data_IF_930197060584
#
_entry.id   IF_930197060584
#
_cell.length_a   1.000
_cell.length_b   1.000
_cell.length_c   1.000
_cell.angle_alpha   90.00
_cell.angle_beta   90.00
_cell.angle_gamma   90.00
#
_symmetry.space_group_name_H-M   'P 1'
#
loop_
_entity.id
_entity.type
_entity.pdbx_description
1 polymer ?
#
# COMPACT_ATOMS: atom_id res chain seq x y z
N UNK A 1 7.38 4.90 30.51
CA UNK A 1 8.11 6.15 30.02
C UNK A 1 7.43 6.79 29.34
N UNK A 2 7.62 8.26 29.84
CA UNK A 2 6.66 8.78 28.98
C UNK A 2 7.49 9.55 27.60
N UNK A 3 6.47 10.20 26.52
CA UNK A 3 6.64 10.79 25.31
C UNK A 3 7.94 11.58 25.55
N UNK A 4 8.10 12.23 26.35
CA UNK A 4 9.31 13.60 26.23
C UNK A 4 10.54 12.72 26.64
N UNK A 5 10.66 11.65 27.49
CA UNK A 5 11.74 10.88 27.69
C UNK A 5 11.96 10.17 26.49
N UNK A 6 11.01 9.37 25.44
CA UNK A 6 11.17 8.61 24.65
C UNK A 6 12.06 10.19 23.08
N UNK A 7 11.32 11.09 23.48
CA UNK A 7 11.87 12.39 22.52
C UNK A 7 13.30 12.70 22.79
N UNK A 8 13.57 13.01 23.94
CA UNK A 8 14.98 13.31 24.36
C UNK A 8 16.21 12.15 24.60
N UNK A 9 15.09 10.70 24.76
CA UNK A 9 16.38 9.87 24.39
C UNK A 9 16.90 9.75 22.84
N UNK A 10 16.09 10.00 21.65
CA UNK A 10 16.36 10.34 20.04
C UNK A 10 16.75 11.71 20.01
N UNK A 11 16.83 12.33 20.54
CA UNK A 11 17.60 13.95 20.46
C UNK A 11 19.11 12.99 20.50
N UNK A 12 19.71 11.97 21.75
CA UNK A 12 20.90 12.11 22.18
C UNK A 12 21.52 10.91 21.40
N UNK A 13 20.82 10.12 20.33
CA UNK A 13 21.10 9.72 18.79
C UNK A 13 21.55 10.13 17.12
N UNK A 14 20.71 10.91 17.45
CA UNK A 14 20.02 11.82 16.01
C UNK A 14 19.69 13.54 16.59
N UNK A 15 21.85 13.97 16.45
CA UNK A 15 21.35 15.71 17.13
C UNK A 15 20.13 16.48 15.98
N UNK A 16 19.76 16.17 14.83
CA UNK A 16 18.94 16.56 13.85
C UNK A 16 17.50 15.92 14.22
N UNK A 17 17.16 15.28 15.24
CA UNK A 17 16.12 14.93 15.23
C UNK A 17 14.88 15.82 15.58
N UNK A 18 15.23 16.87 16.47
CA UNK A 18 14.29 17.80 16.47
C UNK A 18 14.53 19.06 15.55
N UNK A 19 15.14 19.74 14.55
CA UNK A 19 14.75 20.34 13.85
C UNK A 19 13.66 19.68 12.53
N UNK A 20 13.93 17.99 12.19
CA UNK A 20 12.65 17.59 11.48
C UNK A 20 11.86 17.51 11.87
N UNK A 21 11.75 17.05 13.78
CA UNK A 21 10.49 17.19 13.97
C UNK A 21 9.29 17.78 14.01
N UNK A 22 10.34 19.33 14.17
CA UNK A 22 9.89 20.87 14.12
C UNK A 22 9.41 21.15 12.63
N UNK A 23 10.04 20.50 11.71
CA UNK A 23 9.55 21.02 10.64
C UNK A 23 8.22 19.56 10.30
N UNK A 24 8.27 19.03 10.58
CA UNK A 24 6.86 17.98 10.55
C UNK A 24 5.79 18.30 11.17
N UNK A 25 6.06 19.38 12.46
CA UNK A 25 5.46 19.48 13.84
C UNK A 25 3.56 19.74 13.26
N UNK A 26 3.19 19.54 14.18
CA UNK A 26 1.25 18.97 13.82
C UNK A 26 1.16 20.55 13.70
N UNK A 27 1.69 22.05 14.19
CA UNK A 27 1.54 23.68 13.67
C UNK A 27 1.87 23.81 11.97
N UNK A 28 2.55 22.83 11.69
CA UNK A 28 3.27 23.30 10.58
C UNK A 28 1.81 22.50 9.39
N UNK A 29 1.78 21.26 10.14
CA UNK A 29 0.84 20.73 9.43
C UNK A 29 -0.48 21.30 9.33
N UNK A 30 -1.32 21.82 10.31
CA UNK A 30 -2.31 23.19 10.54
C UNK A 30 -2.01 24.57 9.61
N UNK A 31 -0.64 25.20 9.94
CA UNK A 31 -0.73 26.26 8.43
C UNK A 31 -0.81 25.54 7.28
N UNK A 32 0.03 24.51 6.64
CA UNK A 32 -0.84 23.84 5.58
C UNK A 32 -2.08 23.41 5.53
N UNK A 33 -2.92 22.68 6.30
CA UNK A 33 -4.09 23.26 6.34
C UNK A 33 -5.51 23.62 6.31
N UNK A 34 -4.50 25.17 6.71
CA UNK A 34 -5.55 26.54 7.00
C UNK A 34 -5.27 27.42 5.63
N UNK A 35 -4.63 27.22 4.53
CA UNK A 35 -4.63 27.11 3.13
C UNK A 35 -5.30 26.05 2.35
N UNK A 36 -5.77 25.51 2.82
CA UNK A 36 -6.40 24.26 2.42
C UNK A 36 -7.78 24.10 2.40
N UNK A 37 -8.56 24.86 3.33
CA UNK A 37 -9.77 24.81 3.82
C UNK A 37 -11.06 25.30 3.08
N UNK A 38 -10.76 25.48 1.48
CA UNK A 38 -11.59 25.83 0.63
C UNK A 38 -11.34 24.79 -0.26
N UNK A 39 -11.88 23.62 0.11
CA UNK A 39 -12.22 22.74 -1.31
C UNK A 39 -12.35 21.46 -1.28
N UNK A 40 -13.21 20.51 -1.20
CA UNK A 40 -13.19 19.62 -1.69
C UNK A 40 -12.94 18.92 -2.78
N UNK A 41 -11.52 19.46 -2.97
CA UNK A 41 -10.83 19.23 -4.52
C UNK A 41 -9.08 19.32 -3.95
N UNK A 42 -8.91 18.12 -2.71
CA UNK A 42 -7.62 17.97 -1.73
C UNK A 42 -6.74 16.65 -2.88
N UNK A 43 -7.37 16.19 -3.15
CA UNK A 43 -6.15 14.93 -3.78
C UNK A 43 -6.00 15.45 -5.53
N UNK A 44 -6.65 16.59 -5.91
CA UNK A 44 -6.47 17.15 -7.24
C UNK A 44 -5.16 18.24 -6.70
N UNK A 45 -5.46 18.87 -5.76
CA UNK A 45 -4.45 19.88 -5.55
C UNK A 45 -2.97 19.61 -4.74
N UNK A 46 -2.97 18.73 -3.81
CA UNK A 46 -1.72 17.78 -3.68
C UNK A 46 -1.13 17.24 -5.13
N UNK A 47 -1.82 16.68 -5.92
CA UNK A 47 -1.31 16.21 -7.34
C UNK A 47 -0.91 17.30 -8.29
N UNK A 48 -1.09 18.42 -7.88
CA UNK A 48 -1.03 19.30 -8.95
C UNK A 48 0.47 19.76 -8.35
N UNK A 49 0.86 20.06 -6.83
CA UNK A 49 2.11 20.56 -6.54
C UNK A 49 2.88 19.42 -6.67
N UNK A 50 2.53 18.15 -6.75
CA UNK A 50 3.53 17.33 -7.17
C UNK A 50 4.49 17.57 -8.62
N UNK A 51 3.66 17.58 -9.18
CA UNK A 51 3.60 18.19 -10.96
C UNK A 51 4.69 19.32 -11.27
N UNK A 52 4.38 20.68 -10.21
CA UNK A 52 4.92 21.56 -10.75
C UNK A 52 6.24 21.89 -10.04
N UNK A 53 6.33 20.65 -9.29
CA UNK A 53 7.98 20.63 -8.34
C UNK A 53 9.03 19.97 -9.01
N UNK A 54 8.65 18.73 -9.76
CA UNK A 54 9.87 18.18 -10.33
C UNK A 54 9.06 17.29 -11.62
N UNK A 55 10.26 17.77 -12.81
CA UNK A 55 10.93 16.31 -13.73
C UNK A 55 11.25 15.29 -13.60
N UNK A 56 9.88 14.80 -13.60
CA UNK A 56 10.19 13.28 -12.46
C UNK A 56 11.28 12.52 -13.73
N UNK A 57 11.87 11.71 -12.69
CA UNK A 57 13.49 10.99 -13.46
C UNK A 57 12.35 9.46 -13.81
N UNK A 58 12.78 8.99 -15.34
CA UNK A 58 11.86 7.87 -15.99
C UNK A 58 11.49 6.68 -15.06
N UNK A 59 12.28 6.15 -14.09
CA UNK A 59 12.05 5.20 -12.98
C UNK A 59 11.17 6.02 -11.96
N UNK A 60 11.16 7.22 -11.72
CA UNK A 60 9.65 7.37 -10.84
C UNK A 60 8.70 7.29 -11.86
N UNK A 61 8.12 7.80 -13.10
CA UNK A 61 7.23 7.69 -13.59
C UNK A 61 7.27 6.21 -14.16
N UNK A 62 7.96 5.12 -14.10
CA UNK A 62 7.75 4.01 -14.33
C UNK A 62 7.46 3.01 -12.65
N UNK A 63 7.83 3.59 -11.84
CA UNK A 63 7.38 3.17 -10.56
C UNK A 63 5.84 3.33 -10.35
N UNK A 64 5.58 4.68 -10.59
CA UNK A 64 4.34 5.10 -10.40
C UNK A 64 2.95 4.83 -11.04
N UNK A 65 3.41 4.60 -12.53
CA UNK A 65 2.99 3.73 -13.52
C UNK A 65 2.34 2.44 -13.64
N UNK A 66 3.41 2.09 -12.74
CA UNK A 66 3.39 0.55 -12.06
C UNK A 66 2.12 0.10 -11.02
N UNK A 67 2.61 1.21 -9.74
CA UNK A 67 1.65 1.05 -8.96
C UNK A 67 0.32 1.89 -9.27
N UNK A 68 0.10 2.90 -10.14
CA UNK A 68 -1.39 2.50 -10.68
C UNK A 68 -1.81 1.75 -11.54
N UNK A 69 -1.58 0.87 -12.20
CA UNK A 69 -1.88 -0.13 -12.40
C UNK A 69 -2.22 -1.36 -12.17
N UNK A 70 -1.86 -1.67 -10.55
CA UNK A 70 -2.41 -2.16 -9.67
C UNK A 70 -3.92 -1.36 -9.34
N UNK A 71 -3.46 -0.01 -8.87
CA UNK A 71 -4.79 0.61 -7.94
C UNK A 71 -5.97 0.71 -8.97
N UNK A 72 -5.71 0.19 -10.39
CA UNK A 72 -6.65 0.17 -11.08
C UNK A 72 -7.44 -1.33 -11.41
N UNK A 73 -6.53 -1.94 -11.25
CA UNK A 73 -6.86 -3.70 -10.80
C UNK A 73 -7.72 -3.84 -10.01
N UNK A 74 -7.60 -3.42 -8.54
CA UNK A 74 -7.97 -3.58 -7.01
C UNK A 74 -9.63 -2.37 -7.32
N UNK A 75 -8.99 -0.94 -7.86
CA UNK A 75 -10.61 -0.34 -7.68
C UNK A 75 -11.93 -0.67 -8.86
N UNK A 76 -11.42 -1.61 -9.84
CA UNK A 76 -12.22 -2.21 -10.71
C UNK A 76 -12.59 -3.95 -10.13
N UNK A 77 -11.81 -4.57 -9.63
CA UNK A 77 -11.85 -5.60 -8.81
C UNK A 77 -13.42 -5.53 -7.31
N UNK A 78 -13.00 -4.69 -7.18
CA UNK A 78 -14.17 -3.92 -6.05
C UNK A 78 -15.35 -3.27 -6.25
N UNK A 79 -15.02 -2.78 -7.51
CA UNK A 79 -16.46 -2.08 -7.77
C UNK A 79 -17.37 -3.16 -8.64
N UNK A 80 -16.66 -3.91 -9.77
CA UNK A 80 -17.93 -5.42 -9.69
C UNK A 80 -17.75 -6.02 -8.85
N UNK A 81 -17.51 -6.36 -7.51
CA UNK A 81 -17.68 -7.13 -5.79
C UNK A 81 -18.71 -6.43 -5.75
N UNK A 82 -18.80 -5.04 -5.36
CA UNK A 82 -19.79 -4.17 -4.78
C UNK A 82 -21.07 -4.50 -5.50
N UNK A 83 -20.83 -4.27 -7.14
CA UNK A 83 -22.11 -4.26 -8.08
C UNK A 83 -22.62 -5.56 -8.17
N UNK A 84 -22.20 -6.67 -7.52
CA UNK A 84 -22.87 -8.15 -8.03
C UNK A 84 -23.66 -8.41 -7.05
N UNK A 85 -24.89 -8.67 -7.34
CA UNK A 85 -25.71 -9.00 -6.48
C UNK A 85 -25.65 -10.38 -5.47
N UNK A 86 -26.32 -10.23 -4.31
CA UNK A 86 -25.53 -11.22 -2.99
C UNK A 86 -24.76 -11.70 -2.91
N UNK A 87 -23.58 -11.22 -3.47
CA UNK A 87 -21.92 -11.82 -3.46
C UNK A 87 -21.08 -11.17 -1.92
N UNK A 88 -21.61 -10.35 -1.64
CA UNK A 88 -20.93 -9.50 -0.49
C UNK A 88 -22.45 -9.15 0.43
N UNK A 89 -22.06 -10.40 1.45
CA UNK A 89 -23.28 -10.34 2.92
C UNK A 89 -23.48 -8.65 3.37
N UNK A 90 -24.46 -8.42 3.74
CA UNK A 90 -24.80 -7.18 4.50
C UNK A 90 -23.89 -6.58 5.73
N UNK A 91 -23.22 -7.62 6.73
CA UNK A 91 -22.12 -7.28 7.69
C UNK A 91 -21.40 -6.65 6.75
N UNK A 92 -20.63 -7.30 6.00
CA UNK A 92 -19.01 -6.80 5.24
C UNK A 92 -19.16 -5.79 4.04
N UNK A 93 -20.52 -5.50 3.94
CA UNK A 93 -20.41 -4.48 3.01
C UNK A 93 -19.91 -3.14 2.99
N UNK A 94 -20.04 -2.61 4.29
CA UNK A 94 -19.47 -1.64 5.15
C UNK A 94 -18.04 -1.23 4.63
N UNK A 95 -17.37 -2.50 4.61
CA UNK A 95 -15.80 -2.85 5.00
C UNK A 95 -15.39 -2.54 3.47
N UNK A 96 -16.21 -3.65 2.68
CA UNK A 96 -15.98 -3.42 1.18
C UNK A 96 -15.99 -2.40 0.32
N UNK A 97 -17.02 -1.34 0.84
CA UNK A 97 -17.46 -0.35 0.21
C UNK A 97 -16.34 1.06 0.75
N UNK A 98 -15.81 0.85 2.32
CA UNK A 98 -14.70 1.87 2.63
C UNK A 98 -13.37 1.61 1.59
N UNK A 99 -13.24 0.23 1.39
CA UNK A 99 -12.17 -0.63 1.16
C UNK A 99 -12.01 0.03 -0.41
N UNK A 100 -12.94 0.13 -1.20
CA UNK A 100 -13.46 0.56 -2.75
C UNK A 100 -13.30 2.23 -2.88
N UNK A 101 -13.55 2.73 -1.82
CA UNK A 101 -13.18 4.08 -1.86
C UNK A 101 -11.85 4.96 -1.92
N UNK A 102 -11.00 3.74 -1.19
CA UNK A 102 -9.28 3.86 -0.54
C UNK A 102 -8.89 3.85 -2.34
N UNK A 103 -9.23 2.86 -2.78
CA UNK A 103 -8.91 2.79 -4.30
C UNK A 103 -9.03 3.52 -5.11
N UNK A 104 -9.66 4.05 -5.45
CA UNK A 104 -10.48 5.20 -6.42
C UNK A 104 -9.85 6.50 -5.95
N UNK A 105 -9.39 6.76 -4.80
CA UNK A 105 -8.71 7.97 -4.08
C UNK A 105 -7.10 7.90 -4.50
N UNK A 106 -6.49 6.22 -4.43
CA UNK A 106 -5.42 6.34 -4.26
C UNK A 106 -5.13 6.37 -6.05
N UNK A 107 -6.29 5.65 -7.14
CA UNK A 107 -6.09 5.82 -8.19
C UNK A 107 -5.64 7.10 -8.91
N UNK A 108 -6.99 8.33 -8.20
CA UNK A 108 -7.23 9.72 -8.44
C UNK A 108 -5.31 10.50 -8.18
N UNK A 109 -4.85 10.35 -6.66
CA UNK A 109 -3.87 10.59 -6.38
C UNK A 109 -2.58 10.41 -7.48
N UNK A 110 -2.56 9.18 -7.61
CA UNK A 110 -1.31 8.90 -8.94
C UNK A 110 -1.64 9.23 -10.22
N UNK A 111 -3.23 9.24 -10.61
CA UNK A 111 -3.02 10.23 -12.09
C UNK A 111 -2.60 11.22 -12.11
N UNK A 112 -3.21 12.11 -10.64
CA UNK A 112 -3.05 13.41 -10.76
C UNK A 112 -1.40 13.39 -10.36
N UNK A 113 -0.27 12.70 -9.78
CA UNK A 113 0.72 13.12 -9.57
C UNK A 113 1.37 12.77 -10.90
N UNK A 114 1.13 11.79 -11.78
CA UNK A 114 1.43 11.54 -13.17
C UNK A 114 1.23 12.41 -14.41
N UNK A 115 -0.03 13.07 -14.21
CA UNK A 115 -0.42 13.88 -15.18
C UNK A 115 -0.63 13.30 -16.47
N UNK A 116 -0.18 13.73 -17.25
CA UNK A 116 -0.28 13.47 -18.95
C UNK A 116 0.89 12.32 -19.16
N UNK A 117 1.55 11.81 -18.47
CA UNK A 117 2.32 10.63 -18.15
C UNK A 117 1.92 9.25 -17.69
N UNK A 118 0.48 9.56 -16.93
CA UNK A 118 -0.24 8.58 -16.33
C UNK A 118 -0.80 7.52 -17.46
N UNK A 119 -0.83 5.94 -17.06
CA UNK A 119 -1.24 5.14 -18.10
C UNK A 119 -2.48 5.23 -18.12
N UNK A 120 -3.20 4.66 -19.36
CA UNK A 120 -4.57 4.48 -19.41
C UNK A 120 -4.89 3.23 -18.38
N UNK A 121 -6.18 3.06 -18.38
CA UNK A 121 -6.79 1.98 -17.18
C UNK A 121 -6.64 0.91 -18.10
N UNK A 122 -6.08 -0.46 -18.16
CA UNK A 122 -5.72 -1.40 -18.35
C UNK A 122 -7.40 -2.45 -18.73
N UNK A 123 -8.00 -2.92 -19.86
CA UNK A 123 -9.14 -3.71 -19.80
C UNK A 123 -8.66 -5.18 -18.79
N UNK A 124 -9.33 -5.73 -17.48
CA UNK A 124 -9.03 -6.44 -16.63
C UNK A 124 -10.13 -7.57 -16.85
N UNK A 125 -9.96 -8.92 -16.79
CA UNK A 125 -10.87 -10.19 -16.50
C UNK A 125 -10.75 -10.77 -15.00
N UNK A 126 -11.55 -11.26 -14.66
CA UNK A 126 -11.94 -11.58 -12.97
C UNK A 126 -12.34 -13.36 -13.38
N UNK A 127 -12.63 -13.50 -14.43
CA UNK A 127 -13.04 -15.10 -14.58
C UNK A 127 -14.19 -15.28 -13.44
N UNK A 128 -14.11 -16.46 -12.82
CA UNK A 128 -15.45 -16.68 -11.93
C UNK A 128 -14.97 -16.15 -10.67
N UNK A 129 -14.13 -15.17 -9.96
CA UNK A 129 -13.84 -15.00 -8.60
C UNK A 129 -14.99 -13.92 -8.06
N UNK A 130 -16.12 -13.24 -8.57
CA UNK A 130 -17.35 -13.17 -8.32
C UNK A 130 -18.18 -14.46 -7.65
N UNK A 131 -18.26 -15.48 -8.07
CA UNK A 131 -18.99 -16.63 -7.84
C UNK A 131 -19.50 -16.84 -6.85
N UNK A 132 -18.70 -16.57 -5.35
CA UNK A 132 -19.37 -16.55 -4.35
C UNK A 132 -18.21 -15.73 -3.48
N UNK A 133 -18.58 -15.37 -1.92
CA UNK A 133 -17.68 -14.78 -1.20
C UNK A 133 -16.28 -14.85 -0.66
N UNK A 134 -16.55 -16.24 -0.65
CA UNK A 134 -15.06 -17.19 -0.21
C UNK A 134 -13.55 -16.92 -1.39
N UNK A 135 -14.35 -16.78 -2.52
CA UNK A 135 -13.29 -16.52 -3.77
C UNK A 135 -13.02 -15.21 -3.98
N UNK A 136 -14.37 -14.33 -3.55
CA UNK A 136 -13.94 -12.60 -3.58
C UNK A 136 -13.05 -12.79 -2.86
N UNK A 137 -13.24 -13.21 -1.30
CA UNK A 137 -12.15 -12.47 -0.23
C UNK A 137 -10.94 -12.85 -0.42
N UNK A 138 -10.75 -14.59 -1.20
CA UNK A 138 -9.61 -14.70 -1.45
C UNK A 138 -8.65 -14.23 -2.52
N UNK A 139 -9.36 -13.86 -3.69
CA UNK A 139 -8.52 -13.15 -4.83
C UNK A 139 -8.44 -11.46 -3.65
N UNK A 140 -9.27 -10.81 -3.08
CA UNK A 140 -8.94 -9.53 -1.90
C UNK A 140 -8.00 -9.41 -1.42
N UNK A 141 -7.68 -10.77 -1.13
CA UNK A 141 -6.88 -10.90 0.01
C UNK A 141 -5.17 -10.95 -1.13
N UNK A 142 -5.45 -11.64 -1.86
CA UNK A 142 -4.24 -11.60 -2.67
C UNK A 142 -3.63 -10.52 -3.19
N UNK A 143 -4.94 -9.46 -4.19
CA UNK A 143 -4.59 -8.05 -4.42
C UNK A 143 -3.58 -7.67 -3.00
N UNK A 144 -4.69 -7.19 -2.76
CA UNK A 144 -4.15 -6.55 -1.29
C UNK A 144 -2.56 -6.84 -0.61
N UNK A 145 -2.29 -8.31 -0.59
CA UNK A 145 -1.24 -8.40 0.01
C UNK A 145 0.01 -8.24 -1.28
N UNK A 146 -0.37 -8.37 -2.75
CA UNK A 146 0.01 -8.07 -3.50
C UNK A 146 0.54 -6.65 -3.66
N UNK A 147 -0.25 -5.86 -3.40
CA UNK A 147 -0.01 -4.49 -3.06
C UNK A 147 0.96 -3.84 -2.28
N UNK A 148 0.62 -4.39 -1.21
CA UNK A 148 1.21 -3.59 0.10
C UNK A 148 3.31 -4.70 -0.67
N UNK A 149 3.56 -5.58 -1.00
CA UNK A 149 4.54 -5.63 -1.63
C UNK A 149 5.36 -5.40 -2.24
N UNK A 150 4.68 -4.73 -3.52
CA UNK A 150 4.83 -4.25 -4.56
C UNK A 150 5.02 -2.81 -4.21
N UNK A 151 4.88 -1.89 -3.39
CA UNK A 151 5.06 -0.28 -3.19
C UNK A 151 6.20 -0.84 -2.33
N UNK A 152 6.48 -1.91 -1.19
CA UNK A 152 7.41 -2.10 -1.31
C UNK A 152 8.80 -2.34 -1.56
N UNK A 153 8.37 -2.70 -2.92
CA UNK A 153 9.79 -2.99 -4.20
C UNK A 153 9.89 -2.56 -4.58
N UNK A 154 9.30 -1.18 -4.97
CA UNK A 154 9.45 0.21 -6.02
C UNK A 154 9.85 1.07 -5.12
N UNK A 155 10.09 1.36 -3.68
CA UNK A 155 10.51 2.05 -2.66
C UNK A 155 11.65 2.80 -2.79
N UNK A 156 12.58 1.70 -3.60
CA UNK A 156 14.41 1.85 -3.90
C UNK A 156 14.04 3.14 -5.03
N UNK A 157 13.08 2.86 -5.85
CA UNK A 157 13.19 4.07 -7.15
C UNK A 157 12.69 5.20 -6.98
N UNK A 158 11.95 5.34 -5.59
CA UNK A 158 11.54 6.59 -5.08
C UNK A 158 12.28 7.52 -4.08
N UNK A 159 13.52 7.06 -3.68
CA UNK A 159 14.12 7.43 -3.03
C UNK A 159 15.00 8.87 -3.34
N UNK A 160 14.74 9.48 -2.35
CA UNK A 160 14.87 11.35 -2.47
C UNK A 160 13.90 11.58 -3.27
N UNK A 161 12.69 11.79 -3.47
CA UNK A 161 11.89 12.17 -4.23
C UNK A 161 10.80 12.64 -2.87
N UNK A 162 9.61 12.90 -3.26
CA UNK A 162 8.70 13.26 -2.03
C UNK A 162 7.20 12.48 -2.76
N UNK A 163 7.27 11.79 -3.98
CA UNK A 163 7.09 10.36 -4.36
C UNK A 163 6.97 9.43 -3.24
N UNK A 164 8.07 9.28 -2.72
CA UNK A 164 8.32 8.17 -1.44
C UNK A 164 7.46 8.01 -0.75
N UNK A 165 7.40 9.26 -0.08
CA UNK A 165 6.19 9.71 1.04
C UNK A 165 5.30 9.33 0.73
N UNK A 166 4.21 9.56 -0.34
CA UNK A 166 2.91 9.14 -0.65
C UNK A 166 2.65 7.83 -0.84
N UNK A 167 3.59 7.31 -1.83
CA UNK A 167 3.80 5.86 -2.04
C UNK A 167 3.78 4.80 -0.51
N UNK A 168 4.21 5.50 0.50
CA UNK A 168 4.53 4.78 2.01
C UNK A 168 3.44 5.25 2.28
N UNK A 169 2.41 6.32 2.47
CA UNK A 169 0.96 6.20 2.96
C UNK A 169 0.03 5.33 2.30
N UNK A 170 0.12 5.32 0.63
CA UNK A 170 -0.42 4.00 0.41
C UNK A 170 -0.45 2.68 0.42
N UNK A 171 1.09 2.59 0.59
CA UNK A 171 1.61 1.22 1.25
C UNK A 171 0.99 0.65 2.65
N UNK A 172 0.62 1.91 3.74
CA UNK A 172 0.62 1.55 5.15
C UNK A 172 -1.20 1.09 5.01
N UNK A 173 -1.87 1.76 3.78
CA UNK A 173 -3.21 1.75 4.32
C UNK A 173 -3.64 0.23 3.10
N UNK A 174 -2.71 0.32 2.25
CA UNK A 174 -2.77 -1.26 2.05
C UNK A 174 -2.48 -2.67 2.35
N UNK A 175 -2.18 -2.34 3.79
CA UNK A 175 -1.62 -3.18 4.58
C UNK A 175 -2.60 -3.39 5.57
N UNK A 176 -3.08 -2.58 5.87
CA UNK A 176 -4.82 -2.22 6.62
C UNK A 176 -6.01 -3.00 5.69
N UNK A 177 -5.81 -2.51 4.53
CA UNK A 177 -6.92 -3.51 4.20
C UNK A 177 -6.39 -4.95 3.60
N UNK A 178 -5.43 -5.53 3.43
CA UNK A 178 -4.93 -6.72 3.48
C UNK A 178 -5.08 -7.56 4.94
N UNK A 179 -5.15 -6.88 6.18
CA UNK A 179 -5.14 -7.27 7.53
C UNK A 179 -6.91 -7.36 7.69
N UNK A 180 -7.35 -6.57 7.10
CA UNK A 180 -8.66 -6.61 7.60
C UNK A 180 -9.94 -7.75 6.43
N UNK A 181 -9.06 -7.69 5.35
CA UNK A 181 -9.63 -8.80 4.25
C UNK A 181 -9.62 -10.42 4.93
N UNK A 182 -7.73 -10.63 5.54
CA UNK A 182 -7.66 -11.64 5.91
C UNK A 182 -8.64 -12.21 7.11
N UNK A 183 -8.95 -11.01 8.18
CA UNK A 183 -9.96 -11.57 9.26
C UNK A 183 -11.27 -11.71 8.71
N UNK A 184 -11.85 -11.22 7.28
CA UNK A 184 -12.90 -11.43 7.42
C UNK A 184 -12.64 -12.96 6.63
N UNK A 185 -12.04 -13.71 6.56
CA UNK A 185 -11.25 -14.81 6.21
C UNK A 185 -11.28 -15.94 7.19
N UNK A 186 -11.10 -14.84 8.88
CA UNK A 186 -11.11 -15.90 9.67
C UNK A 186 -9.67 -16.08 9.63
N UNK A 187 -8.40 -15.93 9.25
CA UNK A 187 -7.37 -15.63 9.33
C UNK A 187 -6.66 -14.31 10.42
N UNK A 188 -5.20 -14.88 10.25
CA UNK A 188 -4.56 -14.17 11.46
C UNK A 188 -4.37 -12.30 10.28
N UNK A 189 -4.28 -11.34 10.88
CA UNK A 189 -3.97 -10.23 9.87
C UNK A 189 -2.25 -9.68 9.65
N UNK A 190 -1.99 -10.43 9.40
CA UNK A 190 -0.67 -10.76 8.80
C UNK A 190 -0.21 -11.90 7.85
N UNK A 191 1.02 -12.43 6.82
CA UNK A 191 1.25 -12.70 6.55
C UNK A 191 2.23 -13.91 7.30
N UNK A 192 1.94 -15.73 6.66
CA UNK A 192 2.15 -16.86 8.03
C UNK A 192 2.57 -17.94 6.83
N UNK A 193 3.33 -18.82 8.01
CA UNK A 193 3.42 -20.06 7.09
C UNK A 193 2.60 -20.50 6.24
N UNK A 194 1.44 -20.64 6.70
CA UNK A 194 0.09 -21.21 5.71
C UNK A 194 -0.20 -20.68 4.69
N UNK A 195 0.40 -19.69 4.27
CA UNK A 195 0.10 -18.93 3.13
C UNK A 195 1.55 -18.79 2.11
N UNK A 196 0.64 -19.48 0.96
CA UNK A 196 1.90 -20.40 -0.10
C UNK A 196 1.18 -19.61 -1.71
N UNK A 197 2.36 -19.73 -2.23
CA UNK A 197 1.91 -19.40 -3.64
C UNK A 197 3.46 -17.88 -4.36
N UNK A 198 3.17 -17.82 -5.55
CA UNK A 198 3.78 -16.54 -6.14
C UNK A 198 3.55 -15.42 -5.22
N UNK A 199 2.63 -14.99 -4.43
CA UNK A 199 2.13 -13.81 -3.98
C UNK A 199 2.66 -14.43 -2.56
N UNK A 200 3.26 -14.96 -2.20
CA UNK A 200 3.90 -15.01 -0.86
C UNK A 200 5.49 -15.43 -0.98
N UNK A 201 5.75 -15.79 -2.34
CA UNK A 201 7.57 -15.90 -2.52
C UNK A 201 8.45 -14.75 -1.52
N UNK A 202 9.04 -15.18 -0.81
CA UNK A 202 10.25 -14.81 -0.32
C UNK A 202 10.14 -14.92 0.93
N UNK A 203 8.45 -14.90 1.56
CA UNK A 203 8.27 -15.10 3.06
C UNK A 203 8.92 -15.63 3.98
N UNK A 204 9.64 -16.78 3.55
CA UNK A 204 10.43 -18.00 3.98
C UNK A 204 12.08 -16.86 4.60
N UNK A 205 12.26 -15.40 4.65
CA UNK A 205 13.44 -15.03 5.05
C UNK A 205 13.34 -15.16 6.63
N UNK A 206 14.29 -15.36 6.97
CA UNK A 206 14.58 -15.12 8.88
C UNK A 206 15.48 -14.20 8.72
N UNK A 207 16.25 -13.66 8.46
CA UNK A 207 17.08 -12.86 7.82
C UNK A 207 16.66 -11.20 7.66
N UNK A 208 17.08 -10.33 8.31
CA UNK A 208 16.85 -8.96 7.68
C UNK A 208 18.18 -8.10 8.11
N UNK A 209 18.65 -7.08 6.67
CA UNK A 209 19.81 -6.98 7.19
C UNK A 209 20.92 -7.12 6.94
N UNK A 210 21.10 -8.68 7.31
CA UNK A 210 21.86 -9.69 7.41
C UNK A 210 21.79 -9.84 9.07
N UNK A 211 21.01 -9.84 9.47
CA UNK A 211 20.71 -9.84 10.87
C UNK A 211 19.54 -11.24 10.96
N UNK A 212 20.14 -12.32 11.35
CA UNK A 212 19.09 -13.22 12.16
C UNK A 212 18.61 -13.16 13.15
N UNK A 213 16.83 -12.85 12.85
CA UNK A 213 15.91 -12.15 13.69
C UNK A 213 15.89 -13.46 14.50
N UNK A 214 15.32 -15.11 13.96
CA UNK A 214 15.55 -15.88 15.36
C UNK A 214 16.28 -16.09 16.42
N UNK A 215 17.45 -15.80 15.33
CA UNK A 215 18.80 -15.78 17.06
C UNK A 215 18.61 -14.97 17.48
N UNK A 216 18.81 -13.62 17.23
CA UNK A 216 18.71 -12.41 17.94
C UNK A 216 16.98 -12.46 19.01
N UNK A 217 16.36 -12.70 18.77
CA UNK A 217 14.79 -12.69 19.40
C UNK A 217 14.53 -13.69 20.18
N UNK A 218 15.52 -14.98 19.83
CA UNK A 218 14.90 -16.24 21.10
C UNK A 218 13.87 -16.96 20.77
N UNK A 219 13.39 -15.98 19.65
CA UNK A 219 11.77 -16.81 18.48
C UNK A 219 12.26 -17.47 17.65
N UNK A 220 10.42 -18.65 17.80
CA UNK A 220 11.18 -19.28 16.52
C UNK A 220 11.28 -18.64 15.05
N UNK A 221 11.82 -19.69 14.14
CA UNK A 221 11.72 -19.23 12.99
C UNK A 221 10.38 -18.19 12.15
N UNK A 222 9.38 -18.99 12.09
CA UNK A 222 7.74 -18.85 11.99
C UNK A 222 8.02 -17.18 12.55
N UNK A 223 7.77 -17.09 13.76
CA UNK A 223 7.58 -15.69 14.23
C UNK A 223 8.29 -14.62 14.09
N UNK A 224 9.76 -15.20 13.48
CA UNK A 224 10.78 -14.12 12.86
C UNK A 224 9.89 -13.95 11.55
N UNK A 225 9.98 -14.87 10.89
CA UNK A 225 9.18 -14.19 9.33
C UNK A 225 7.67 -13.62 9.44
N UNK A 226 6.87 -13.75 10.30
CA UNK A 226 5.29 -13.37 10.60
C UNK A 226 5.63 -12.06 11.26
N UNK A 227 7.10 -11.52 11.31
CA UNK A 227 7.00 -10.04 11.69
C UNK A 227 7.72 -9.10 10.84
N UNK A 228 7.83 -9.89 9.32
CA UNK A 228 7.95 -8.57 8.15
C UNK A 228 7.61 -9.45 6.74
N UNK A 229 6.90 -8.63 6.22
CA UNK A 229 6.56 -8.62 4.66
C UNK A 229 7.21 -8.55 3.65
N UNK A 230 8.14 -8.88 2.87
CA UNK A 230 8.92 -9.22 1.74
C UNK A 230 8.61 -8.44 0.88
N UNK A 231 9.63 -7.56 0.07
CA UNK A 231 8.99 -6.89 -1.17
C UNK A 231 9.00 -7.77 -2.26
N UNK A 232 8.17 -7.81 -3.35
CA UNK A 232 8.19 -8.48 -4.24
C UNK A 232 8.93 -7.14 -5.37
N UNK A 233 9.57 -7.76 -6.82
CA UNK A 233 10.22 -7.25 -7.59
C UNK A 233 9.04 -7.18 -8.79
N UNK A 234 9.09 -6.17 -9.59
CA UNK A 234 8.05 -5.57 -10.68
C UNK A 234 7.65 -6.88 -11.73
N UNK A 235 8.71 -7.94 -11.85
CA UNK A 235 8.48 -9.01 -12.88
C UNK A 235 7.59 -10.06 -11.75
N UNK A 236 7.82 -10.36 -10.37
CA UNK A 236 7.39 -11.27 -9.77
C UNK A 236 5.38 -10.54 -9.89
N UNK A 237 5.23 -9.56 -9.48
CA UNK A 237 4.10 -8.94 -9.56
C UNK A 237 3.63 -8.80 -10.94
N UNK A 238 3.97 -8.46 -11.76
CA UNK A 238 3.09 -8.84 -13.02
C UNK A 238 2.78 -10.31 -13.61
N UNK A 239 3.88 -10.76 -13.17
CA UNK A 239 3.47 -12.51 -12.93
C UNK A 239 2.10 -12.98 -12.21
N UNK A 240 2.01 -12.33 -11.36
CA UNK A 240 0.93 -12.68 -10.22
C UNK A 240 -0.25 -11.73 -11.41
N UNK A 241 -0.02 -10.36 -11.36
CA UNK A 241 -1.66 -9.98 -11.90
C UNK A 241 -2.06 -10.44 -13.59
N UNK A 242 -0.58 -11.03 -14.19
CA UNK A 242 -0.84 -10.91 -15.58
C UNK A 242 -2.39 -12.12 -15.99
N UNK A 243 -3.08 -12.88 -15.26
CA UNK A 243 -4.03 -13.89 -15.69
C UNK A 243 -5.17 -12.76 -16.23
N UNK A 244 -5.25 -11.57 -15.15
CA UNK A 244 -5.88 -10.81 -15.37
C UNK A 244 -6.81 -9.59 -15.46
N UNK A 245 -4.98 -9.45 -16.50
CA UNK A 245 -5.14 -8.67 -17.91
C UNK A 245 -5.77 -9.27 -19.50
N UNK A 246 -6.56 -8.46 -19.30
CA UNK A 246 -7.41 -8.64 -20.78
C UNK A 246 -6.72 -8.76 -22.10
#
# INVERSE_FOLDING_TARGET
MNLFQIVSDIEKIDADAHERLAYYSRRNWLKMGRRVSAAVAAPAVVAATLNDAYAQSTGVVAALNFALTLEYLEDEFYRLGLGTSGLIPAADRAIMTQISKHEIAHVALLRGALGSAAVAKPAFKFGTVFGNYQTFLATAQAFEDTGVRAYKGQAGALLGTDQLTVALQIHSVEARHAAEVRRLRGLRGWITDADTGPVYAGEEITSQSGVNLAMLSGKSATRARESFDEPLTRDQVLAIVAPFLA
#
